data_IF_277919050726
#
_entry.id   IF_277919050726
#
_cell.length_a   1.000
_cell.length_b   1.000
_cell.length_c   1.000
_cell.angle_alpha   90.00
_cell.angle_beta   90.00
_cell.angle_gamma   90.00
#
_symmetry.space_group_name_H-M   'P 1'
#
loop_
_entity.id
_entity.type
_entity.pdbx_description
1 polymer ?
#
# COMPACT_ATOMS: atom_id res chain seq x y z
N UNK A 1 -3.28 5.02 -14.82
CA UNK A 1 -3.06 4.08 -13.84
C UNK A 1 -1.85 3.92 -13.21
N UNK A 2 -1.18 4.86 -12.42
CA UNK A 2 0.10 4.03 -11.41
C UNK A 2 -0.30 2.82 -10.76
N UNK A 3 0.71 2.87 -10.00
CA UNK A 3 0.54 2.36 -8.69
C UNK A 3 1.79 2.55 -7.72
N UNK A 4 1.35 3.14 -6.67
CA UNK A 4 2.77 3.50 -5.84
C UNK A 4 2.72 2.97 -4.61
N UNK A 5 3.78 2.27 -4.23
CA UNK A 5 3.67 0.69 -3.20
C UNK A 5 4.52 1.73 -2.28
N UNK A 6 4.64 1.61 -0.60
CA UNK A 6 5.03 1.30 0.60
C UNK A 6 5.68 0.38 0.90
N UNK A 7 7.26 0.57 0.81
CA UNK A 7 7.91 -1.13 1.11
C UNK A 7 9.07 -0.23 2.14
N UNK A 8 9.22 1.10 2.69
CA UNK A 8 10.19 1.65 3.76
C UNK A 8 10.36 0.99 5.16
N UNK A 9 9.08 0.41 5.37
CA UNK A 9 9.48 0.04 7.04
C UNK A 9 10.20 -1.02 7.44
N UNK A 10 10.89 -0.79 8.78
CA UNK A 10 11.37 -2.01 9.49
C UNK A 10 10.66 -3.03 9.93
N UNK A 11 9.18 -2.98 9.98
CA UNK A 11 8.74 -4.25 11.05
C UNK A 11 8.73 -4.94 12.11
N UNK A 12 9.54 -3.85 12.71
CA UNK A 12 10.19 -4.37 14.02
C UNK A 12 9.27 -5.19 15.24
N UNK A 13 8.10 -5.43 14.76
CA UNK A 13 7.04 -6.20 15.55
C UNK A 13 7.05 -7.59 15.07
N UNK A 14 7.82 -8.11 13.92
CA UNK A 14 7.88 -9.42 13.21
C UNK A 14 9.12 -10.19 13.69
N UNK A 15 10.06 -9.05 14.34
CA UNK A 15 11.04 -9.96 14.29
C UNK A 15 11.13 -11.08 15.28
N UNK A 16 11.97 -12.28 15.19
CA UNK A 16 13.07 -12.41 14.11
C UNK A 16 12.97 -12.12 12.57
N UNK A 17 12.00 -12.37 12.06
CA UNK A 17 11.23 -12.91 10.74
C UNK A 17 12.11 -11.69 9.93
N UNK A 18 11.58 -10.61 10.49
CA UNK A 18 12.10 -9.19 9.62
C UNK A 18 13.43 -8.99 9.46
N UNK A 19 14.49 -9.22 10.34
CA UNK A 19 15.70 -9.10 10.75
C UNK A 19 16.59 -8.70 9.79
N UNK A 20 16.39 -9.89 8.61
CA UNK A 20 17.63 -10.08 7.66
C UNK A 20 16.79 -9.66 5.79
N UNK A 21 15.18 -9.80 6.38
CA UNK A 21 13.85 -9.89 5.21
C UNK A 21 12.82 -9.16 5.32
N UNK A 22 13.12 -8.29 4.39
CA UNK A 22 11.81 -6.76 4.30
C UNK A 22 10.28 -7.45 4.54
N UNK A 23 9.49 -7.12 5.23
CA UNK A 23 8.40 -7.99 5.79
C UNK A 23 7.52 -7.99 3.99
N UNK A 24 7.64 -7.03 3.42
CA UNK A 24 7.16 -7.20 2.12
C UNK A 24 7.42 -8.76 1.03
N UNK A 25 8.85 -9.50 1.23
CA UNK A 25 9.49 -10.25 1.04
C UNK A 25 9.37 -11.51 1.74
N UNK A 26 8.46 -11.35 2.61
CA UNK A 26 7.94 -12.75 3.50
C UNK A 26 7.40 -13.86 2.48
N UNK A 27 6.92 -14.83 2.86
CA UNK A 27 6.36 -15.63 1.91
C UNK A 27 4.98 -16.77 3.01
N UNK A 28 4.10 -16.38 1.58
CA UNK A 28 2.61 -16.74 2.32
C UNK A 28 2.32 -17.61 1.33
N UNK A 29 2.61 -19.19 1.68
CA UNK A 29 1.83 -20.06 0.91
C UNK A 29 3.03 -20.14 -0.90
N UNK A 30 4.20 -19.52 -0.62
CA UNK A 30 5.33 -20.07 -1.75
C UNK A 30 5.53 -18.35 -2.16
N UNK A 31 5.07 -17.63 -2.23
CA UNK A 31 4.72 -16.37 -2.99
C UNK A 31 5.16 -15.17 -1.71
N UNK A 32 5.72 -14.35 -2.15
CA UNK A 32 5.84 -13.21 -1.39
C UNK A 32 4.99 -12.27 -1.09
N UNK A 33 4.96 -11.44 -0.01
CA UNK A 33 3.43 -10.40 0.10
C UNK A 33 3.95 -9.19 -1.71
N UNK A 34 5.03 -8.86 -1.69
CA UNK A 34 5.22 -7.80 -2.67
C UNK A 34 4.64 -8.43 -3.97
N UNK A 35 5.07 -9.85 -4.85
CA UNK A 35 4.75 -10.37 -5.40
C UNK A 35 3.12 -10.29 -5.70
N UNK A 36 2.52 -11.09 -4.90
CA UNK A 36 1.47 -10.81 -4.57
C UNK A 36 0.55 -9.56 -5.28
N UNK A 37 1.08 -8.42 -4.23
CA UNK A 37 0.62 -7.17 -4.66
C UNK A 37 0.85 -6.76 -6.26
N UNK A 38 2.05 -7.01 -6.91
CA UNK A 38 2.24 -6.68 -8.35
C UNK A 38 1.24 -7.41 -9.03
N UNK A 39 1.39 -8.73 -8.82
CA UNK A 39 0.43 -9.75 -10.03
C UNK A 39 -0.98 -8.98 -9.88
N UNK A 40 -1.57 -9.02 -8.53
CA UNK A 40 -2.69 -8.37 -8.54
C UNK A 40 -2.79 -7.08 -9.37
N UNK A 41 -2.05 -6.26 -9.41
CA UNK A 41 -2.17 -4.69 -10.27
C UNK A 41 -1.56 -5.66 -11.50
N UNK A 42 -0.82 -5.82 -11.69
CA UNK A 42 -0.99 -6.54 -13.50
C UNK A 42 -1.38 -6.93 -14.09
N UNK A 43 -2.60 -8.19 -13.30
CA UNK A 43 -3.59 -8.60 -13.62
C UNK A 43 -4.89 -7.91 -13.88
N UNK A 44 -4.63 -6.33 -13.53
CA UNK A 44 -5.65 -5.08 -13.83
C UNK A 44 -5.01 -4.26 -14.78
N UNK A 45 -3.89 -4.41 -15.37
CA UNK A 45 -3.41 -3.64 -16.66
C UNK A 45 -2.53 -2.52 -16.09
N UNK A 46 -2.28 -2.77 -14.71
CA UNK A 46 -1.23 -1.61 -14.16
C UNK A 46 -0.06 -1.89 -14.34
N UNK A 47 1.17 -1.43 -15.01
CA UNK A 47 2.41 -1.75 -15.59
C UNK A 47 3.15 -0.48 -14.88
N UNK A 48 3.02 0.38 -14.53
CA UNK A 48 3.83 1.35 -14.14
C UNK A 48 3.46 1.64 -12.27
N UNK A 49 5.22 1.63 -12.16
CA UNK A 49 5.22 1.32 -10.55
C UNK A 49 5.91 2.13 -10.03
N UNK A 50 5.83 2.75 -8.62
CA UNK A 50 6.96 3.26 -7.94
C UNK A 50 6.64 2.00 -6.65
N UNK A 51 7.84 2.31 -6.36
CA UNK A 51 7.97 1.17 -4.68
C UNK A 51 9.32 2.13 -4.17
N UNK A 52 8.70 3.03 -2.82
CA UNK A 52 9.37 3.61 -2.29
C UNK A 52 9.97 2.60 -1.22
N UNK A 53 11.02 2.38 -1.16
CA UNK A 53 11.95 1.72 0.09
C UNK A 53 12.44 2.41 0.76
N UNK A 54 13.42 1.51 2.00
CA UNK A 54 13.78 1.74 2.80
C UNK A 54 14.45 1.11 3.26
N UNK A 55 14.37 0.34 4.59
CA UNK A 55 15.18 -0.84 5.42
C UNK A 55 15.12 -1.82 4.45
N UNK A 56 16.52 -2.43 4.62
CA UNK A 56 16.47 -3.88 3.12
C UNK A 56 16.65 -3.28 2.07
N UNK A 57 16.73 -1.90 1.45
CA UNK A 57 16.22 -1.73 -0.05
C UNK A 57 16.27 -2.81 -0.63
N UNK A 58 17.90 -2.89 -0.67
CA UNK A 58 18.79 -3.61 -1.99
C UNK A 58 18.12 -4.99 -2.53
N UNK A 59 17.78 -5.77 -0.76
CA UNK A 59 16.84 -7.16 -1.35
C UNK A 59 15.36 -7.02 -1.82
N UNK A 60 15.19 -5.75 -1.94
CA UNK A 60 13.60 -5.67 -2.81
C UNK A 60 14.06 -5.15 -4.24
N UNK A 61 15.09 -4.33 -4.48
CA UNK A 61 15.32 -3.72 -5.97
C UNK A 61 15.55 -5.03 -6.71
N UNK A 62 16.93 -6.21 -6.04
CA UNK A 62 16.90 -7.35 -6.41
C UNK A 62 16.12 -8.42 -6.48
N UNK A 63 14.98 -8.75 -5.82
CA UNK A 63 14.01 -9.41 -5.85
C UNK A 63 13.05 -8.80 -7.11
N UNK A 64 12.72 -7.84 -7.45
CA UNK A 64 11.82 -6.83 -8.28
C UNK A 64 12.40 -7.01 -9.64
N UNK A 65 13.53 -6.44 -9.88
CA UNK A 65 14.34 -6.20 -10.93
C UNK A 65 14.73 -8.02 -11.85
N UNK A 66 15.06 -8.87 -10.62
CA UNK A 66 15.18 -9.89 -11.58
C UNK A 66 13.57 -10.74 -11.61
N UNK A 67 12.73 -10.67 -11.00
CA UNK A 67 11.49 -11.48 -10.93
C UNK A 67 10.31 -10.33 -11.99
N UNK A 68 10.50 -9.13 -12.53
CA UNK A 68 9.54 -8.64 -13.30
C UNK A 68 10.13 -7.78 -14.20
N UNK A 69 11.45 -7.82 -15.15
CA UNK A 69 12.26 -7.09 -15.98
C UNK A 69 11.71 -6.54 -17.16
N UNK A 70 10.49 -6.38 -17.09
CA UNK A 70 9.73 -6.08 -18.18
C UNK A 70 8.43 -4.98 -18.12
N UNK A 71 8.41 -5.02 -16.61
CA UNK A 71 7.58 -3.67 -16.12
C UNK A 71 8.59 -2.15 -16.19
N UNK A 72 7.93 -1.26 -16.40
CA UNK A 72 8.56 -0.05 -15.95
C UNK A 72 8.40 0.26 -14.61
N UNK A 73 9.16 -0.51 -13.15
CA UNK A 73 9.48 -0.04 -12.22
C UNK A 73 10.57 1.57 -11.84
N UNK A 74 10.15 2.11 -10.78
CA UNK A 74 10.69 3.08 -10.29
C UNK A 74 10.92 2.78 -8.75
N UNK A 75 12.29 2.89 -8.18
CA UNK A 75 12.39 2.78 -6.71
C UNK A 75 12.52 4.46 -6.37
N UNK A 76 12.27 4.82 -5.33
CA UNK A 76 12.55 5.59 -4.57
C UNK A 76 13.18 5.39 -2.90
N UNK A 77 14.20 5.99 -2.41
CA UNK A 77 14.67 5.58 -1.12
C UNK A 77 14.07 6.80 -0.04
N UNK A 78 13.45 6.27 0.91
CA UNK A 78 13.00 6.71 2.29
C UNK A 78 14.50 6.43 2.92
N UNK A 79 15.39 7.55 2.72
CA UNK A 79 16.57 7.50 3.59
C UNK A 79 15.94 7.47 5.15
N UNK A 80 14.96 8.41 5.68
CA UNK A 80 14.84 8.84 7.18
C UNK A 80 13.32 7.57 7.54
N UNK A 81 13.23 6.52 6.64
CA UNK A 81 12.73 5.60 7.05
C UNK A 81 12.39 4.90 8.81
N UNK A 82 13.52 5.10 9.41
CA UNK A 82 13.25 4.78 11.23
C UNK A 82 13.03 5.58 11.50
N UNK A 83 12.46 6.51 11.37
CA UNK A 83 12.27 8.38 12.14
C UNK A 83 11.27 8.88 11.13
N UNK A 84 10.54 8.56 10.23
CA UNK A 84 9.06 8.69 9.61
C UNK A 84 8.31 7.75 9.82
N UNK A 85 6.96 8.13 8.88
CA UNK A 85 5.89 7.39 9.15
C UNK A 85 5.60 7.07 6.96
N UNK A 86 4.39 6.64 7.13
CA UNK A 86 3.80 6.38 5.57
C UNK A 86 3.80 7.30 5.00
N UNK A 87 3.33 8.44 5.48
CA UNK A 87 2.82 9.76 4.83
C UNK A 87 4.24 10.34 3.92
N UNK A 88 5.16 10.45 5.10
CA UNK A 88 6.22 10.66 4.38
C UNK A 88 6.94 10.43 3.25
N UNK A 89 6.73 8.44 3.24
CA UNK A 89 6.75 8.03 2.03
C UNK A 89 6.03 7.99 0.92
N UNK A 90 4.99 8.57 1.31
CA UNK A 90 4.03 8.82 -0.16
C UNK A 90 4.35 10.20 -0.48
N UNK A 91 4.82 10.92 0.69
CA UNK A 91 5.69 12.53 -0.22
C UNK A 91 6.20 12.52 -0.84
N UNK A 92 7.24 11.59 -0.78
CA UNK A 92 8.38 11.59 -1.38
C UNK A 92 8.07 10.87 -3.00
N UNK A 93 6.79 10.33 -2.98
CA UNK A 93 6.50 10.04 -4.32
C UNK A 93 5.70 10.71 -4.94
N UNK A 94 5.33 12.48 -4.45
CA UNK A 94 4.65 12.95 -5.65
C UNK A 94 5.03 13.61 -6.72
N UNK A 95 6.41 13.37 -6.78
CA UNK A 95 7.06 13.43 -8.19
C UNK A 95 6.25 12.47 -9.21
N UNK A 96 6.35 11.33 -8.79
CA UNK A 96 6.30 10.23 -9.68
C UNK A 96 4.33 10.20 -9.92
N UNK A 97 3.82 10.27 -8.82
CA UNK A 97 2.22 10.33 -8.48
C UNK A 97 1.90 11.92 -9.64
N UNK A 98 2.29 12.67 -9.08
CA UNK A 98 1.68 14.55 -9.68
C UNK A 98 1.32 14.36 -11.03
N UNK A 99 -0.02 14.65 -11.18
CA UNK A 99 -0.76 15.10 -12.36
C UNK A 99 -0.99 13.84 -12.79
N UNK A 100 -0.86 12.48 -12.21
CA UNK A 100 -1.57 11.22 -13.25
C UNK A 100 -2.42 10.37 -11.92
N UNK A 101 -3.83 9.84 -12.34
CA UNK A 101 -4.31 8.75 -10.98
C UNK A 101 -3.32 7.48 -10.70
N UNK A 102 -3.79 7.55 -9.75
CA UNK A 102 -2.46 6.17 -8.67
C UNK A 102 -3.61 5.37 -7.54
N UNK A 103 -2.99 3.69 -7.92
CA UNK A 103 -3.86 3.34 -6.18
C UNK A 103 -2.38 3.49 -5.99
N UNK A 104 -2.75 3.78 -4.08
CA UNK A 104 -1.65 3.29 -3.03
C UNK A 104 -1.72 2.22 -2.82
N UNK A 105 -0.35 1.47 -2.42
CA UNK A 105 -0.59 0.09 -1.45
C UNK A 105 0.45 0.13 -0.34
N UNK A 106 0.01 -0.26 0.63
CA UNK A 106 0.82 -0.41 1.53
C UNK A 106 1.56 -2.09 1.10
N UNK A 107 2.87 -1.92 1.08
CA UNK A 107 3.38 -3.44 0.51
C UNK A 107 3.29 -5.18 1.44
N UNK A 108 2.52 -5.15 2.54
CA UNK A 108 2.76 -5.67 3.49
C UNK A 108 0.89 -6.20 3.88
N UNK A 109 0.28 -6.70 2.49
CA UNK A 109 -1.20 -6.54 2.77
C UNK A 109 -1.51 -7.93 1.44
N UNK A 110 -2.70 -8.75 2.12
CA UNK A 110 -2.91 -9.93 1.21
C UNK A 110 -4.35 -9.18 1.09
N UNK A 111 -4.51 -9.25 -0.40
CA UNK A 111 -5.98 -8.64 -0.98
C UNK A 111 -6.48 -9.90 -2.64
N UNK A 112 -7.35 -9.66 -2.57
CA UNK A 112 -8.06 -10.13 -3.89
C UNK A 112 -7.77 -9.20 -4.97
N UNK A 113 -7.35 -9.67 -6.40
CA UNK A 113 -7.65 -8.57 -7.74
C UNK A 113 -8.71 -8.17 -8.01
N UNK A 114 -9.97 -8.74 -7.35
CA UNK A 114 -11.01 -8.06 -7.47
C UNK A 114 -10.94 -6.68 -6.82
N UNK A 115 -10.45 -6.80 -6.16
CA UNK A 115 -10.52 -5.24 -4.88
C UNK A 115 -9.91 -4.19 -6.03
N UNK A 116 -8.96 -4.51 -6.70
CA UNK A 116 -7.88 -3.25 -7.82
C UNK A 116 -8.97 -3.76 -9.13
N UNK A 117 -10.22 -4.32 -9.25
CA UNK A 117 -10.76 -3.84 -10.58
C UNK A 117 -11.78 -2.82 -10.09
N UNK A 118 -12.36 -3.48 -8.84
CA UNK A 118 -13.45 -2.16 -7.90
C UNK A 118 -13.30 -1.21 -7.90
N UNK A 119 -11.69 -0.72 -7.54
CA UNK A 119 -11.42 0.43 -7.17
C UNK A 119 -11.27 1.32 -8.68
N UNK A 120 -10.81 0.60 -9.66
CA UNK A 120 -10.63 1.06 -10.92
C UNK A 120 -11.95 1.69 -11.72
N UNK A 121 -12.88 0.48 -11.51
CA UNK A 121 -14.73 0.63 -11.94
C UNK A 121 -15.21 1.57 -10.99
N UNK A 122 -14.75 2.03 -10.27
CA UNK A 122 -15.68 2.90 -9.51
C UNK A 122 -15.75 4.43 -9.68
N UNK A 123 -17.52 4.70 -9.94
CA UNK A 123 -16.87 6.04 -10.31
C UNK A 123 -16.85 7.60 -9.90
N UNK A 124 -16.73 7.21 -8.15
CA UNK A 124 -16.16 8.47 -7.59
C UNK A 124 -14.55 8.98 -7.93
N UNK A 125 -14.29 10.00 -8.00
CA UNK A 125 -12.79 10.25 -8.34
C UNK A 125 -12.17 9.19 -7.33
N UNK A 126 -12.29 9.77 -5.78
CA UNK A 126 -11.37 9.62 -4.82
C UNK A 126 -12.42 8.03 -4.16
N UNK A 127 -11.44 7.15 -3.71
CA UNK A 127 -12.10 5.99 -3.01
C UNK A 127 -11.28 4.79 -2.26
N UNK A 128 -11.32 4.61 -1.22
CA UNK A 128 -10.39 3.46 -0.06
C UNK A 128 -11.32 2.26 -0.49
N UNK A 129 -10.92 1.41 -0.08
CA UNK A 129 -10.98 -0.05 0.33
C UNK A 129 -10.97 0.08 1.61
N UNK A 130 -12.31 -0.97 2.44
CA UNK A 130 -12.47 -0.67 3.24
C UNK A 130 -12.60 -2.11 3.77
N UNK A 131 -12.37 -2.66 4.57
CA UNK A 131 -12.86 -3.48 5.92
C UNK A 131 -13.83 -3.69 6.85
N UNK A 132 -14.76 -4.34 7.07
CA UNK A 132 -15.73 -4.60 7.99
C UNK A 132 -15.63 -5.61 8.87
N UNK A 133 -14.89 -5.25 10.06
CA UNK A 133 -15.20 -6.20 11.32
C UNK A 133 -15.44 -5.37 12.71
N UNK A 134 -15.23 -6.31 13.93
CA UNK A 134 -15.23 -5.51 15.09
C UNK A 134 -13.82 -4.93 14.73
N UNK A 135 -13.77 -3.92 15.74
CA UNK A 135 -12.35 -3.18 15.06
C UNK A 135 -11.65 -2.70 17.30
N UNK A 136 -10.83 -2.42 17.04
CA UNK A 136 -9.73 -2.44 18.42
C UNK A 136 -9.61 -1.41 18.03
N UNK A 137 -7.94 -1.51 18.71
CA UNK A 137 -7.44 -0.15 19.18
C UNK A 137 -6.15 0.59 17.70
N UNK A 138 -5.51 -0.90 17.20
CA UNK A 138 -4.02 -0.86 16.34
C UNK A 138 -4.71 -0.24 15.23
N UNK A 139 -6.26 -0.85 15.01
CA UNK A 139 -6.90 -0.33 13.80
C UNK A 139 -6.79 1.08 12.93
N UNK A 140 -6.35 1.28 11.40
CA UNK A 140 -6.77 2.72 10.88
C UNK A 140 -8.14 2.47 10.63
N UNK A 141 -8.86 3.62 11.70
CA UNK A 141 -10.54 3.49 11.69
C UNK A 141 -10.61 4.69 10.53
N UNK A 142 -12.22 4.34 9.85
CA UNK A 142 -12.90 4.97 8.84
C UNK A 142 -13.86 5.34 9.74
N UNK A 143 -13.95 6.84 9.61
CA UNK A 143 -15.23 7.60 9.97
C UNK A 143 -15.48 8.23 8.32
N UNK A 144 -17.13 7.75 8.45
CA UNK A 144 -17.50 8.63 6.99
C UNK A 144 -19.43 9.15 7.43
N UNK A 145 -19.66 9.84 6.42
CA UNK A 145 -20.80 10.77 6.96
C UNK A 145 -22.03 9.63 5.79
N UNK A 146 -23.33 9.76 5.70
CA UNK A 146 -24.33 8.78 5.72
C UNK A 146 -24.59 8.99 3.99
N UNK A 147 -23.26 9.30 3.13
CA UNK A 147 -23.30 9.44 1.68
C UNK A 147 -22.18 8.98 1.31
N UNK A 148 -21.56 8.19 2.44
CA UNK A 148 -20.07 7.43 2.30
C UNK A 148 -18.83 8.44 1.98
N UNK A 149 -18.72 9.37 2.25
CA UNK A 149 -17.78 10.57 1.86
C UNK A 149 -16.52 10.41 2.99
N UNK A 150 -15.60 9.78 3.28
CA UNK A 150 -14.94 9.80 4.34
C UNK A 150 -14.30 11.19 5.00
N UNK A 151 -14.72 11.01 6.40
CA UNK A 151 -14.49 12.49 7.13
C UNK A 151 -13.36 12.41 8.19
N UNK A 152 -13.10 11.17 8.36
CA UNK A 152 -11.46 10.84 9.13
C UNK A 152 -10.91 9.29 8.70
N UNK A 153 -9.77 9.25 9.12
CA UNK A 153 -8.99 8.09 8.87
C UNK A 153 -7.84 8.26 9.74
N UNK A 154 -7.91 7.69 11.19
CA UNK A 154 -7.04 7.40 11.83
C UNK A 154 -7.13 6.60 12.80
N UNK A 155 -5.79 6.12 13.87
CA UNK A 155 -6.18 5.15 14.78
C UNK A 155 -6.94 5.57 15.75
N UNK A 156 -6.42 6.74 16.23
CA UNK A 156 -7.26 7.42 17.44
C UNK A 156 -8.72 8.13 17.44
N UNK A 157 -9.54 7.75 16.25
CA UNK A 157 -10.70 8.00 15.92
C UNK A 157 -11.87 7.40 17.15
N UNK A 158 -12.98 7.45 17.24
CA UNK A 158 -13.53 6.91 18.12
C UNK A 158 -14.09 5.54 17.36
N UNK A 159 -14.25 4.44 18.15
CA UNK A 159 -14.40 2.76 17.64
C UNK A 159 -16.01 3.18 17.54
N UNK A 160 -16.79 3.81 18.25
CA UNK A 160 -18.32 3.92 17.92
C UNK A 160 -18.72 4.25 16.67
N UNK A 161 -17.76 5.57 16.24
CA UNK A 161 -17.95 6.37 15.00
C UNK A 161 -17.81 5.77 14.02
N UNK A 162 -17.04 4.73 13.65
CA UNK A 162 -16.08 4.35 12.79
C UNK A 162 -17.01 3.22 12.13
N UNK A 163 -17.32 3.33 10.66
CA UNK A 163 -17.95 2.67 9.78
C UNK A 163 -16.72 1.09 9.02
N UNK A 164 -15.88 0.91 9.85
CA UNK A 164 -14.72 0.00 9.00
C UNK A 164 -13.23 0.49 9.46
N UNK A 165 -12.16 -0.56 9.04
CA UNK A 165 -10.77 -0.47 8.79
C UNK A 165 -10.55 -0.04 7.48
N UNK A 166 -9.37 0.63 7.32
CA UNK A 166 -8.65 1.06 6.04
C UNK A 166 -7.56 -0.04 5.70
N UNK A 167 -7.94 -0.68 4.51
CA UNK A 167 -6.91 -2.01 4.36
C UNK A 167 -5.60 -1.18 3.39
N UNK A 168 -5.49 -0.22 3.53
CA UNK A 168 -4.56 0.55 2.85
C UNK A 168 -4.37 0.53 1.46
N UNK A 169 -5.44 0.60 0.46
CA UNK A 169 -5.35 0.85 -0.91
C UNK A 169 -6.98 1.73 -1.28
N UNK A 170 -6.28 3.12 -1.09
CA UNK A 170 -7.00 4.34 -1.87
C UNK A 170 -6.85 4.68 -3.37
N UNK A 171 -7.78 4.95 -4.13
CA UNK A 171 -7.52 5.07 -5.36
C UNK A 171 -7.41 6.94 -5.12
N UNK A 172 -6.60 7.46 -5.87
CA UNK A 172 -6.70 8.85 -5.86
C UNK A 172 -6.53 9.30 -7.58
N UNK A 173 -7.83 10.15 -7.97
CA UNK A 173 -7.92 10.99 -9.16
C UNK A 173 -7.28 12.09 -9.67
N UNK A 174 -6.50 12.76 -10.12
CA UNK A 174 -5.92 14.00 -10.31
C UNK A 174 -6.71 14.91 -11.32
#
# INVERSE_FOLDING_TARGET
MKAVILAAGVASRLRPLTENTPKCLLKVNGKTLLERTLDNFIENGITDFLIVTGYLQNMIIDFVTANYPKLNIKFIENKDYSTTNNIYSLYLAESFAGGEDFILSDSDILFSKDIISALLTNNNPDVLAMNRHELGEEEIKIISDNECNVLEISKVCSIEKAVGESVGLPRFVQ
#
